data_IF_793413820114
#
_entry.id   IF_793413820114
#
_cell.length_a   1.000
_cell.length_b   1.000
_cell.length_c   1.000
_cell.angle_alpha   90.00
_cell.angle_beta   90.00
_cell.angle_gamma   90.00
#
_symmetry.space_group_name_H-M   'P 1'
#
loop_
_entity.id
_entity.type
_entity.pdbx_description
1 polymer ?
#
# COMPACT_ATOMS: atom_id res chain seq x y z
N UNK A 1 0.45 11.47 1.94
CA UNK A 1 -0.57 10.93 0.79
C UNK A 1 -0.15 9.56 1.12
N UNK A 2 -1.97 8.87 1.50
CA UNK A 2 -2.10 7.34 1.29
C UNK A 2 -2.55 7.09 0.13
N UNK A 3 -2.48 6.34 -0.29
CA UNK A 3 -3.85 5.14 -1.82
C UNK A 3 -4.96 5.10 -0.89
N UNK A 4 -5.71 5.61 -1.74
CA UNK A 4 -6.90 4.90 -1.10
C UNK A 4 -7.45 3.54 -1.36
N UNK A 5 -6.86 2.54 -1.95
CA UNK A 5 -7.09 1.41 -2.37
C UNK A 5 -5.63 0.84 -2.81
N UNK A 6 -5.74 -0.91 -2.93
CA UNK A 6 -4.58 -1.53 -3.53
C UNK A 6 -4.01 -0.70 -5.26
N UNK A 7 -5.35 -0.99 -5.68
CA UNK A 7 -5.50 -0.50 -7.02
C UNK A 7 -4.97 0.85 -7.69
N UNK A 8 -5.25 1.88 -6.93
CA UNK A 8 -4.65 3.25 -6.81
C UNK A 8 -3.01 2.61 -6.81
N UNK A 9 -2.38 2.30 -5.74
CA UNK A 9 -0.87 2.10 -5.10
C UNK A 9 -0.79 0.91 -6.85
N UNK A 10 -0.73 0.49 -7.47
CA UNK A 10 -0.88 -0.45 -8.58
C UNK A 10 -0.53 0.36 -9.80
N UNK A 11 -1.96 1.07 -10.10
CA UNK A 11 -1.90 2.17 -11.17
C UNK A 11 -0.95 3.18 -10.84
N UNK A 12 -0.47 3.90 -10.05
CA UNK A 12 0.40 4.65 -9.89
C UNK A 12 2.17 3.90 -10.24
N UNK A 13 2.22 2.37 -9.75
CA UNK A 13 3.34 1.67 -10.19
C UNK A 13 3.70 1.56 -8.96
N UNK A 14 3.58 1.80 -7.59
CA UNK A 14 4.11 1.94 -6.30
C UNK A 14 3.99 0.81 -5.48
N UNK A 15 3.18 0.10 -6.23
CA UNK A 15 2.88 -1.61 -5.55
C UNK A 15 4.22 -2.22 -5.04
N UNK A 16 4.58 -3.38 -4.40
CA UNK A 16 4.53 -3.14 -2.59
C UNK A 16 4.15 -1.74 -2.11
N UNK A 17 3.64 -1.67 -1.49
CA UNK A 17 3.84 -0.35 -0.66
C UNK A 17 4.20 -0.77 1.01
N UNK A 18 5.25 -0.42 1.18
CA UNK A 18 6.15 -0.49 2.60
C UNK A 18 5.67 0.25 3.79
N UNK A 19 5.27 0.04 4.93
CA UNK A 19 5.39 0.42 6.28
C UNK A 19 6.12 1.34 6.24
N UNK A 20 6.07 2.75 6.28
CA UNK A 20 7.24 4.30 6.32
C UNK A 20 7.34 4.62 5.09
N UNK A 21 6.78 4.30 4.05
CA UNK A 21 6.61 5.03 2.66
C UNK A 21 5.59 5.63 2.55
N UNK A 22 5.56 6.74 1.87
CA UNK A 22 4.43 8.09 0.78
C UNK A 22 3.64 6.99 0.64
N UNK A 23 2.52 6.89 0.93
CA UNK A 23 1.63 5.85 0.13
C UNK A 23 0.99 4.73 1.27
N UNK A 24 1.98 4.45 1.85
CA UNK A 24 1.37 3.40 3.17
C UNK A 24 0.41 3.93 3.99
N UNK A 25 -0.90 2.95 4.11
CA UNK A 25 -2.17 3.11 4.76
C UNK A 25 -2.00 1.69 5.85
N UNK A 26 -2.65 2.23 6.74
CA UNK A 26 -2.63 0.44 7.83
C UNK A 26 -3.98 0.18 6.99
N UNK A 27 -4.83 0.49 6.22
CA UNK A 27 -6.01 -0.11 5.79
C UNK A 27 -5.64 -1.28 4.35
N UNK A 28 -4.57 -0.51 3.70
CA UNK A 28 -4.13 -1.42 2.43
C UNK A 28 -3.30 -2.65 2.82
N UNK A 29 -2.35 -2.71 4.39
CA UNK A 29 -1.61 -3.70 4.67
C UNK A 29 -3.12 -4.51 5.70
N UNK A 30 -3.60 -5.59 4.85
CA UNK A 30 -5.14 -6.07 5.84
C UNK A 30 -4.24 -7.18 6.53
N UNK A 31 -2.97 -7.70 6.44
CA UNK A 31 -2.82 -8.90 7.51
C UNK A 31 -1.85 -8.27 8.68
N UNK A 32 -1.51 -7.06 8.44
CA UNK A 32 -0.62 -6.11 9.58
C UNK A 32 0.82 -6.65 9.46
N UNK A 33 1.41 -7.18 8.41
CA UNK A 33 2.82 -7.34 8.10
C UNK A 33 3.74 -6.39 7.81
N UNK A 34 3.38 -5.44 7.41
CA UNK A 34 3.70 -4.08 6.95
C UNK A 34 4.13 -3.83 5.56
N UNK A 35 3.66 -4.49 4.16
CA UNK A 35 3.76 -4.57 3.73
C UNK A 35 1.88 -4.31 2.78
N UNK A 36 1.95 -2.90 2.36
CA UNK A 36 0.46 -3.09 1.90
C UNK A 36 0.49 -3.61 0.41
N UNK A 37 -0.31 -3.95 -0.15
CA UNK A 37 -0.52 -4.50 -1.72
C UNK A 37 0.15 -5.34 -2.22
N UNK A 38 0.23 -6.48 -1.89
CA UNK A 38 1.13 -7.18 -2.13
C UNK A 38 0.73 -7.83 -3.99
N UNK A 39 1.67 -8.65 -4.43
CA UNK A 39 0.85 -8.95 -5.98
C UNK A 39 -0.02 -10.20 -5.58
#
# INVERSE_FOLDING_TARGET
MYYENCDAARDAGAAPVYAGEPGYGPHLDRDGDGVACEP
#
